data_IF_682468411551
#
_entry.id   IF_682468411551
#
_cell.length_a   1.000
_cell.length_b   1.000
_cell.length_c   1.000
_cell.angle_alpha   90.00
_cell.angle_beta   90.00
_cell.angle_gamma   90.00
#
_symmetry.space_group_name_H-M   'P 1'
#
loop_
_entity.id
_entity.type
_entity.pdbx_description
1 polymer ?
#
# COMPACT_ATOMS: atom_id res chain seq x y z
N UNK A 1 30.81 -2.13 9.84
CA UNK A 1 29.99 -2.13 8.24
C UNK A 1 30.87 -1.42 7.32
N UNK A 2 30.90 -1.87 6.11
CA UNK A 2 31.56 -1.09 4.74
C UNK A 2 30.69 -0.54 4.44
N UNK A 3 30.84 1.46 4.08
CA UNK A 3 30.65 2.58 3.55
C UNK A 3 30.31 2.08 2.08
N UNK A 4 30.62 0.87 1.46
CA UNK A 4 30.34 0.11 -0.02
C UNK A 4 29.17 -0.44 0.11
N UNK A 5 27.80 -0.87 1.02
CA UNK A 5 26.55 -0.92 0.92
C UNK A 5 25.77 -0.17 0.61
N UNK A 6 26.70 1.33 0.65
CA UNK A 6 25.13 2.18 0.20
C UNK A 6 25.63 3.10 -1.38
N UNK A 7 25.12 2.21 -2.96
CA UNK A 7 25.99 2.31 -3.86
C UNK A 7 25.60 4.41 -4.06
N UNK A 8 26.53 4.89 -4.23
CA UNK A 8 26.71 6.23 -4.12
C UNK A 8 25.97 7.00 -2.75
N UNK A 9 25.87 6.84 -1.95
CA UNK A 9 25.10 6.93 -0.99
C UNK A 9 26.71 6.86 0.32
N UNK A 10 26.02 7.43 1.83
CA UNK A 10 26.51 7.37 3.02
C UNK A 10 26.40 6.85 4.12
N UNK A 11 27.24 6.43 4.90
CA UNK A 11 26.65 5.26 5.91
C UNK A 11 25.60 6.24 7.00
N UNK A 12 24.60 5.32 7.15
CA UNK A 12 23.73 6.17 8.33
C UNK A 12 23.98 6.71 9.22
N UNK A 13 24.80 6.42 10.40
CA UNK A 13 25.72 7.09 11.22
C UNK A 13 26.16 8.31 10.69
N UNK A 14 26.67 8.45 9.31
CA UNK A 14 26.67 10.14 9.14
C UNK A 14 25.34 11.11 8.10
N UNK A 15 24.20 10.64 8.40
CA UNK A 15 23.11 11.25 7.51
C UNK A 15 22.70 12.21 8.57
N UNK A 16 22.92 12.52 10.02
CA UNK A 16 22.96 13.91 10.75
C UNK A 16 23.72 15.04 10.42
N UNK A 17 25.01 14.57 9.99
CA UNK A 17 25.92 15.75 9.19
C UNK A 17 25.41 16.61 7.95
N UNK A 18 24.57 15.31 7.17
CA UNK A 18 24.27 15.20 5.73
C UNK A 18 22.86 16.29 5.68
N UNK A 19 22.85 17.10 4.74
CA UNK A 19 21.55 17.46 4.10
C UNK A 19 20.24 16.26 3.71
N UNK A 20 19.09 17.42 4.44
CA UNK A 20 17.60 16.26 3.94
C UNK A 20 18.12 15.64 2.48
N UNK A 21 18.22 16.18 1.20
CA UNK A 21 18.74 15.86 0.36
C UNK A 21 19.15 14.40 -0.34
N UNK A 22 20.68 14.88 1.21
CA UNK A 22 21.89 13.91 0.56
C UNK A 22 21.35 12.85 1.31
N UNK A 23 21.06 12.70 2.10
CA UNK A 23 20.44 11.73 3.45
C UNK A 23 19.69 10.83 2.79
N UNK A 24 18.54 11.35 1.96
CA UNK A 24 17.86 10.05 1.05
C UNK A 24 18.53 9.26 -0.25
N UNK A 25 19.32 10.19 -0.42
CA UNK A 25 20.22 9.26 -1.71
C UNK A 25 20.70 7.96 -1.28
N UNK A 26 20.82 8.15 0.48
CA UNK A 26 21.47 6.83 1.03
C UNK A 26 20.08 5.53 0.81
N UNK A 27 20.51 4.81 0.32
CA UNK A 27 19.44 3.16 0.63
C UNK A 27 20.19 2.48 0.07
N UNK A 28 19.42 0.96 0.27
CA UNK A 28 19.66 0.03 0.32
C UNK A 28 18.91 -1.21 1.12
N UNK A 29 19.19 -2.64 0.26
CA UNK A 29 18.22 -3.82 0.49
C UNK A 29 18.00 -3.94 2.16
N UNK A 30 18.48 -3.28 2.97
CA UNK A 30 18.47 -3.03 4.83
C UNK A 30 17.44 -2.68 5.35
N UNK A 31 17.12 -1.46 3.92
CA UNK A 31 15.73 -0.59 5.05
C UNK A 31 15.89 0.92 5.18
N UNK A 32 17.76 0.83 5.08
CA UNK A 32 17.97 2.22 5.77
C UNK A 32 17.31 3.33 5.21
N UNK A 33 16.38 3.76 3.73
CA UNK A 33 15.79 4.62 3.48
C UNK A 33 14.45 4.72 4.38
N UNK A 34 14.02 3.14 4.54
CA UNK A 34 12.43 3.38 5.28
C UNK A 34 12.93 4.13 6.97
N UNK A 35 14.11 3.38 7.10
CA UNK A 35 14.39 4.77 8.62
C UNK A 35 14.90 6.47 8.62
N UNK A 36 15.61 6.44 7.30
CA UNK A 36 15.62 8.09 6.94
C UNK A 36 13.89 8.96 6.84
N UNK A 37 12.88 7.81 6.33
CA UNK A 37 11.70 8.18 5.98
C UNK A 37 11.13 8.60 7.11
N UNK A 38 10.72 7.59 8.32
CA UNK A 38 10.28 7.48 9.39
C UNK A 38 10.59 8.67 10.19
N UNK A 39 11.80 9.13 9.70
CA UNK A 39 12.15 10.21 10.88
C UNK A 39 12.23 11.89 10.16
N UNK A 40 11.88 12.15 9.09
CA UNK A 40 11.47 12.73 7.43
C UNK A 40 12.63 13.37 7.82
N UNK A 41 13.97 13.09 7.13
CA UNK A 41 14.91 13.23 6.83
C UNK A 41 15.09 13.00 5.21
N UNK A 42 15.74 14.33 4.53
CA UNK A 42 15.30 14.14 3.31
C UNK A 42 14.56 15.07 2.45
N UNK A 43 14.41 15.56 1.15
CA UNK A 43 13.55 16.24 0.32
C UNK A 43 13.96 15.48 -1.38
N UNK A 44 14.58 14.26 -0.92
CA UNK A 44 14.68 13.49 -2.51
C UNK A 44 15.20 12.27 -2.15
N UNK A 45 14.35 11.55 -2.79
CA UNK A 45 14.79 10.07 -2.96
C UNK A 45 15.12 9.10 -4.50
N UNK A 46 15.51 8.39 -4.33
CA UNK A 46 16.13 7.89 -5.48
C UNK A 46 15.80 5.75 -5.29
N UNK A 47 14.53 5.69 -6.10
CA UNK A 47 14.51 4.18 -6.18
C UNK A 47 15.59 3.87 -7.73
N UNK A 48 16.06 3.06 -7.64
CA UNK A 48 16.50 2.04 -8.62
C UNK A 48 15.61 0.55 -9.01
N UNK A 49 16.07 0.10 -9.82
CA UNK A 49 15.05 -1.47 -10.08
C UNK A 49 15.52 -1.26 -11.83
N UNK A 50 15.81 -3.10 -11.76
CA UNK A 50 16.21 -3.61 -12.89
C UNK A 50 14.42 -3.81 -13.98
N UNK A 51 13.88 -2.31 -13.94
CA UNK A 51 12.49 -2.90 -15.17
C UNK A 51 12.39 -1.83 -15.55
N UNK A 52 11.15 -1.31 -16.02
CA UNK A 52 10.84 0.01 -16.88
C UNK A 52 10.74 1.05 -16.08
N UNK A 53 11.44 1.77 -16.01
CA UNK A 53 11.09 3.44 -15.33
C UNK A 53 10.84 3.61 -14.46
N UNK A 54 9.33 3.09 -15.21
CA UNK A 54 7.57 4.09 -14.55
C UNK A 54 7.68 3.43 -13.50
N UNK A 55 8.44 1.87 -13.04
CA UNK A 55 8.09 1.21 -11.89
C UNK A 55 8.91 1.78 -10.69
N UNK A 56 9.72 2.44 -11.11
CA UNK A 56 10.77 2.89 -10.12
C UNK A 56 9.48 4.44 -9.29
N UNK A 57 8.99 4.53 -10.36
CA UNK A 57 8.20 5.95 -9.88
C UNK A 57 6.88 5.72 -8.69
N UNK A 58 6.15 4.27 -9.23
CA UNK A 58 5.51 3.93 -8.69
C UNK A 58 5.59 2.99 -7.15
N UNK A 59 7.14 2.67 -6.87
CA UNK A 59 7.60 1.82 -5.74
C UNK A 59 7.86 3.38 -4.84
N UNK A 60 8.68 4.27 -5.93
CA UNK A 60 8.68 5.76 -5.00
C UNK A 60 7.60 6.01 -4.11
N UNK A 61 6.61 6.44 -5.07
CA UNK A 61 5.35 6.80 -4.42
C UNK A 61 4.79 5.75 -3.62
N UNK A 62 4.65 4.93 -3.41
CA UNK A 62 4.15 3.85 -2.22
C UNK A 62 4.91 3.94 -1.23
N UNK A 63 6.06 3.73 -1.37
CA UNK A 63 6.83 4.09 -0.49
C UNK A 63 6.71 5.64 0.94
N UNK A 64 6.68 6.64 -0.35
CA UNK A 64 6.53 7.85 0.13
C UNK A 64 5.25 8.16 1.27
N UNK A 65 4.45 7.39 0.54
CA UNK A 65 2.82 7.16 0.98
C UNK A 65 2.50 6.63 2.43
N UNK A 66 3.18 5.06 2.64
CA UNK A 66 3.42 4.63 4.28
C UNK A 66 4.14 5.96 5.07
N UNK A 67 4.90 7.02 4.79
CA UNK A 67 5.06 7.92 5.64
C UNK A 67 4.02 8.79 6.00
N UNK A 68 3.22 9.31 4.89
CA UNK A 68 2.43 10.46 4.37
C UNK A 68 3.00 11.59 4.26
N UNK A 69 4.19 11.30 2.91
CA UNK A 69 4.99 12.16 2.30
C UNK A 69 4.36 12.58 1.34
N UNK A 70 3.73 12.00 0.61
CA UNK A 70 3.25 12.11 -0.25
C UNK A 70 1.15 12.09 -0.17
N UNK A 71 0.39 13.31 -1.32
CA UNK A 71 -0.96 12.90 -0.92
C UNK A 71 -1.59 12.12 -2.46
N UNK A 72 -3.04 11.76 -2.49
CA UNK A 72 -3.43 11.07 -3.27
C UNK A 72 -2.88 9.91 -4.10
N UNK A 73 -2.14 9.15 -3.17
CA UNK A 73 -1.81 7.84 -3.50
C UNK A 73 -2.93 6.96 -2.79
N UNK A 74 -3.67 5.96 -3.22
CA UNK A 74 -4.33 5.49 -3.25
C UNK A 74 -3.57 3.83 -1.88
N UNK A 75 -4.45 3.61 -1.33
CA UNK A 75 -3.60 2.17 -0.67
C UNK A 75 -3.95 0.77 -0.43
N UNK A 76 -3.49 -0.31 -0.74
CA UNK A 76 -4.01 -1.43 -0.50
C UNK A 76 -3.50 -2.09 1.05
N UNK A 77 -4.25 -2.21 1.62
CA UNK A 77 -3.93 -3.46 2.84
C UNK A 77 -4.84 -4.98 1.97
N UNK A 78 -3.86 -5.56 1.59
CA UNK A 78 -3.89 -6.78 2.02
C UNK A 78 -3.24 -8.04 3.00
N UNK A 79 -4.56 -8.93 2.74
CA UNK A 79 -3.89 -10.54 4.00
C UNK A 79 -2.80 -11.41 3.47
N UNK A 80 -1.82 -11.74 4.38
CA UNK A 80 -0.63 -12.23 3.84
C UNK A 80 -0.75 -14.01 3.59
N UNK A 81 -1.90 -14.60 3.52
CA UNK A 81 -2.79 -15.36 2.66
C UNK A 81 -2.23 -16.90 4.08
N UNK A 82 -2.71 -16.67 4.52
CA UNK A 82 -3.23 -17.86 6.03
C UNK A 82 -3.74 -19.09 5.23
N UNK A 83 -3.44 -20.24 6.41
CA UNK A 83 -4.73 -21.46 5.79
C UNK A 83 -6.03 -21.35 6.19
N UNK A 84 -6.00 -20.05 6.59
CA UNK A 84 -8.28 -19.21 6.55
C UNK A 84 -8.19 -18.81 5.76
N UNK A 85 -7.87 -18.93 4.79
CA UNK A 85 -8.37 -18.22 3.53
C UNK A 85 -9.41 -19.24 2.42
N UNK A 86 -10.60 -18.47 2.68
CA UNK A 86 -11.70 -18.85 2.28
C UNK A 86 -12.05 -18.92 0.51
N UNK A 87 -11.54 -18.03 -0.33
CA UNK A 87 -11.71 -18.12 -1.60
C UNK A 87 -10.15 -17.35 -2.00
N UNK A 88 -10.28 -17.45 -3.58
CA UNK A 88 -9.20 -17.50 -4.44
C UNK A 88 -8.96 -15.52 -4.46
N UNK A 89 -8.39 -15.20 -2.89
CA UNK A 89 -7.79 -13.77 -3.16
C UNK A 89 -6.57 -13.02 -4.02
N UNK A 90 -5.79 -13.89 -4.06
CA UNK A 90 -4.53 -13.04 -4.82
C UNK A 90 -5.32 -12.30 -6.09
N UNK A 91 -5.75 -13.05 -6.87
CA UNK A 91 -6.30 -12.27 -7.96
C UNK A 91 -7.15 -11.13 -7.55
N UNK A 92 -7.85 -11.00 -6.85
CA UNK A 92 -8.80 -9.41 -6.67
C UNK A 92 -7.90 -8.81 -6.11
N UNK A 93 -6.62 -8.82 -5.40
CA UNK A 93 -6.16 -7.94 -4.73
C UNK A 93 -5.23 -7.30 -5.75
N UNK A 94 -4.84 -8.32 -7.07
CA UNK A 94 -4.30 -8.05 -7.50
C UNK A 94 -5.27 -6.90 -8.92
N UNK A 95 -6.09 -7.36 -9.27
CA UNK A 95 -6.92 -6.36 -10.23
C UNK A 95 -7.30 -5.25 -9.26
N UNK A 96 -7.83 -5.28 -7.99
CA UNK A 96 -7.69 -4.13 -7.03
C UNK A 96 -6.49 -3.11 -6.79
N UNK A 97 -5.18 -3.64 -6.77
CA UNK A 97 -4.51 -2.95 -7.11
C UNK A 97 -3.46 -2.45 -8.33
N UNK A 98 -4.51 -3.24 -9.17
CA UNK A 98 -4.13 -2.33 -10.68
C UNK A 98 -4.77 -1.25 -11.24
N UNK A 99 -6.22 -1.03 -10.12
CA UNK A 99 -7.24 -0.26 -10.59
C UNK A 99 -7.10 0.92 -9.65
N UNK A 100 -6.40 0.45 -8.13
CA UNK A 100 -5.93 1.60 -7.58
C UNK A 100 -4.34 2.82 -7.83
N UNK A 101 -3.98 2.13 -8.91
CA UNK A 101 -2.98 2.81 -9.31
C UNK A 101 -3.84 3.65 -10.19
N UNK A 102 -4.35 3.60 -10.72
CA UNK A 102 -5.02 4.42 -12.17
C UNK A 102 -5.61 5.81 -10.70
N UNK A 103 -6.13 6.15 -9.67
CA UNK A 103 -6.70 6.85 -9.14
C UNK A 103 -6.23 7.87 -8.51
N UNK A 104 -6.50 8.89 -7.91
CA UNK A 104 -5.77 10.37 -7.75
C UNK A 104 -6.43 10.70 -6.07
N UNK A 105 -6.36 9.52 -5.00
CA UNK A 105 -6.64 9.77 -3.98
C UNK A 105 -6.27 9.54 -2.65
N UNK A 106 -6.75 9.56 -1.75
CA UNK A 106 -6.21 9.10 -0.09
C UNK A 106 -6.66 7.60 0.14
N UNK A 107 -8.09 6.91 -0.76
CA UNK A 107 -8.88 6.01 -0.49
C UNK A 107 -7.33 4.77 0.44
N UNK A 108 -8.46 4.32 1.07
CA UNK A 108 -7.39 2.78 2.07
C UNK A 108 -8.10 1.78 1.23
N UNK A 109 -7.96 1.02 0.94
CA UNK A 109 -8.97 -0.04 0.83
C UNK A 109 -8.29 -1.83 1.27
N UNK A 110 -9.22 -2.80 1.91
CA UNK A 110 -8.58 -3.71 2.42
C UNK A 110 -9.17 -4.66 1.73
N UNK A 111 -8.59 -6.11 1.32
CA UNK A 111 -8.55 -7.21 0.71
C UNK A 111 -8.54 -8.55 1.67
N UNK A 112 -9.38 -8.46 2.35
CA UNK A 112 -9.05 -9.90 3.33
C UNK A 112 -9.39 -11.48 2.53
N UNK A 113 -8.70 -12.16 3.47
CA UNK A 113 -8.73 -13.82 2.78
C UNK A 113 -9.48 -14.51 3.76
N UNK A 114 -10.03 -13.86 4.96
CA UNK A 114 -10.91 -14.97 6.12
C UNK A 114 -12.08 -13.73 6.88
N UNK A 115 -13.22 -14.24 7.32
CA UNK A 115 -14.59 -13.98 7.99
C UNK A 115 -13.89 -14.12 9.39
N UNK A 116 -12.99 -14.05 10.08
CA UNK A 116 -12.08 -14.23 11.21
C UNK A 116 -11.08 -12.93 11.62
N UNK A 117 -10.41 -12.35 10.63
CA UNK A 117 -9.54 -11.31 11.32
C UNK A 117 -9.85 -10.61 10.49
N UNK A 118 -10.56 -10.58 9.21
CA UNK A 118 -10.92 -9.82 8.16
C UNK A 118 -11.91 -8.77 8.62
N UNK A 119 -12.75 -9.02 9.22
CA UNK A 119 -13.68 -7.76 9.66
C UNK A 119 -12.74 -6.68 10.25
N UNK A 120 -11.46 -7.13 11.40
CA UNK A 120 -10.96 -6.10 11.85
C UNK A 120 -9.76 -5.23 11.11
N UNK A 121 -9.13 -6.42 10.68
CA UNK A 121 -8.12 -5.66 9.63
C UNK A 121 -8.63 -4.53 8.36
N UNK A 122 -10.03 -5.21 7.53
CA UNK A 122 -10.98 -4.16 7.21
C UNK A 122 -11.15 -2.63 7.45
N UNK A 123 -11.10 -2.52 9.13
CA UNK A 123 -12.03 -2.15 9.52
C UNK A 123 -11.23 -0.21 10.03
N UNK A 124 -9.75 -1.11 9.49
CA UNK A 124 -8.69 0.72 9.25
C UNK A 124 -8.80 0.98 7.92
N UNK A 125 -9.19 0.35 7.08
CA UNK A 125 -9.78 1.01 5.55
C UNK A 125 -10.78 1.83 5.82
N UNK A 126 -10.99 2.64 4.25
CA UNK A 126 -12.29 3.29 4.18
C UNK A 126 -13.34 2.00 3.74
N UNK A 127 -12.53 0.83 2.70
CA UNK A 127 -13.66 -0.12 1.99
C UNK A 127 -13.00 -0.85 1.92
N UNK A 128 -13.49 -2.14 2.50
CA UNK A 128 -12.69 -3.37 2.63
C UNK A 128 -13.33 -4.69 1.98
N UNK A 129 -13.05 -5.44 1.55
CA UNK A 129 -13.21 -7.10 1.76
C UNK A 129 -12.82 -7.87 2.61
N UNK A 130 -13.91 -8.66 3.29
CA UNK A 130 -13.12 -10.11 4.22
C UNK A 130 -14.10 -11.16 3.57
N UNK A 131 -12.87 -12.62 2.78
CA UNK A 131 -13.42 -13.58 1.75
C UNK A 131 -14.22 -14.21 3.14
N UNK A 132 -15.57 -15.06 2.57
CA UNK A 132 -16.25 -16.20 3.16
C UNK A 132 -16.31 -17.30 2.46
N UNK A 133 -16.80 -18.02 2.71
CA UNK A 133 -17.33 -19.17 1.79
C UNK A 133 -18.43 -18.93 0.72
N UNK A 134 -17.73 -18.61 -0.88
CA UNK A 134 -18.48 -18.65 -1.60
C UNK A 134 -19.40 -16.78 -1.79
N UNK A 135 -18.93 -16.25 -0.65
CA UNK A 135 -19.44 -14.61 -0.62
C UNK A 135 -18.41 -14.02 0.06
N UNK A 136 -18.26 -12.38 -0.01
CA UNK A 136 -17.26 -11.89 0.97
C UNK A 136 -18.29 -10.95 1.59
N UNK A 137 -18.01 -10.40 2.71
CA UNK A 137 -18.47 -9.28 3.43
C UNK A 137 -17.57 -8.03 2.86
N UNK A 138 -18.66 -7.12 1.93
CA UNK A 138 -18.42 -5.28 2.25
C UNK A 138 -18.14 -5.03 3.47
N UNK A 139 -17.14 -3.80 3.88
CA UNK A 139 -16.83 -2.75 4.93
C UNK A 139 -17.03 -1.87 4.48
N UNK A 140 -17.72 -0.48 4.89
CA UNK A 140 -17.19 0.67 4.77
C UNK A 140 -17.06 1.70 6.30
N UNK A 141 -15.76 1.78 6.33
CA UNK A 141 -14.94 2.63 7.48
C UNK A 141 -15.50 1.44 8.54
N UNK A 142 -15.23 0.92 8.32
CA UNK A 142 -15.38 -0.72 9.86
C UNK A 142 -16.34 -1.16 10.10
N UNK A 143 -17.92 -0.58 9.29
CA UNK A 143 -19.01 -1.32 9.24
C UNK A 143 -19.72 -2.03 8.21
N UNK A 144 -20.27 -3.04 8.29
CA UNK A 144 -20.55 -4.29 7.55
C UNK A 144 -21.50 -3.66 6.57
N UNK A 145 -21.53 -3.49 5.32
CA UNK A 145 -22.60 -2.86 4.66
C UNK A 145 -23.38 -3.82 3.90
N UNK A 146 -22.96 -5.09 3.52
CA UNK A 146 -23.63 -6.00 2.56
C UNK A 146 -22.85 -7.69 2.52
N UNK A 147 -23.61 -8.59 2.30
CA UNK A 147 -22.83 -9.82 1.47
C UNK A 147 -22.72 -9.49 0.31
N UNK A 148 -21.95 -9.82 -0.50
CA UNK A 148 -21.82 -10.22 -1.94
C UNK A 148 -21.40 -11.58 -2.32
N UNK A 149 -21.81 -11.92 -3.78
CA UNK A 149 -21.26 -13.30 -3.80
C UNK A 149 -19.53 -13.05 -4.92
N UNK A 150 -19.20 -14.04 -4.40
CA UNK A 150 -17.78 -13.58 -4.68
C UNK A 150 -16.90 -13.52 -6.01
N UNK A 151 -17.88 -13.88 -7.02
CA UNK A 151 -17.67 -13.63 -8.43
C UNK A 151 -18.16 -12.06 -8.62
N UNK A 152 -18.82 -11.05 -8.13
CA UNK A 152 -18.90 -9.95 -8.10
C UNK A 152 -18.37 -9.31 -7.22
N UNK A 153 -17.49 -10.00 -6.20
CA UNK A 153 -16.45 -9.11 -5.57
C UNK A 153 -15.42 -7.96 -5.65
N UNK A 154 -14.90 -8.02 -6.99
CA UNK A 154 -14.20 -7.34 -7.45
C UNK A 154 -15.10 -5.71 -8.07
N UNK A 155 -16.23 -6.02 -8.57
CA UNK A 155 -17.05 -5.20 -9.53
C UNK A 155 -17.92 -3.77 -8.24
N UNK A 156 -18.13 -5.04 -7.16
CA UNK A 156 -19.21 -4.41 -5.96
C UNK A 156 -18.31 -3.10 -5.27
N UNK A 157 -17.00 -3.99 -4.84
CA UNK A 157 -15.64 -3.22 -4.79
C UNK A 157 -15.61 -1.81 -5.02
N UNK A 158 -14.80 -1.68 -6.62
CA UNK A 158 -14.83 -0.91 -7.46
C UNK A 158 -16.37 0.33 -7.19
N UNK A 159 -17.02 -0.44 -6.98
CA UNK A 159 -18.41 0.56 -7.51
C UNK A 159 -18.43 1.67 -5.88
N UNK A 160 -18.16 1.19 -4.77
CA UNK A 160 -18.08 1.64 -3.78
C UNK A 160 -16.67 2.25 -3.59
N UNK A 161 -15.25 1.89 -4.52
CA UNK A 161 -14.37 2.67 -4.31
C UNK A 161 -14.54 4.13 -5.09
N UNK A 162 -15.60 4.19 -6.48
CA UNK A 162 -16.15 5.26 -7.36
C UNK A 162 -16.83 6.14 -6.12
N UNK A 163 -17.26 5.78 -5.69
CA UNK A 163 -18.54 6.50 -4.73
C UNK A 163 -17.94 7.48 -4.00
N UNK A 164 -16.74 7.11 -2.87
CA UNK A 164 -15.77 7.42 -2.19
C UNK A 164 -15.26 8.46 -2.72
N UNK A 165 -14.66 8.31 -4.17
CA UNK A 165 -13.51 9.30 -4.70
C UNK A 165 -14.81 10.14 -5.31
N UNK A 166 -15.88 10.06 -5.86
CA UNK A 166 -16.87 11.46 -6.21
C UNK A 166 -17.00 11.99 -4.95
N UNK A 167 -16.84 11.79 -3.41
CA UNK A 167 -17.41 12.21 -2.35
C UNK A 167 -16.24 12.87 -1.79
N UNK A 168 -14.89 12.70 -2.12
CA UNK A 168 -13.94 13.30 -1.96
C UNK A 168 -13.65 14.65 -2.55
N UNK A 169 -13.93 14.81 -4.00
CA UNK A 169 -13.77 16.14 -4.62
C UNK A 169 -14.87 16.66 -4.17
#
# INVERSE_FOLDING_TARGET
>A
MAKDTFRGGVHPDEHKELSRDQALRVYDAKGEMVFLLSQHIGDTIRVSVSADPVEELIIAKKLLNCFGLVEKVPNLISCPTCGRIQYDMLPIAEKVEKYLNTLHSNITVAVMGCPVNGPQEASRADIGIAGGYKQGLLFKKGEFVRSVRQEDLFDELVKEINLFVENEN
#
